data_IF_133093934135
#
_entry.id   IF_133093934135
#
_cell.length_a   1.000
_cell.length_b   1.000
_cell.length_c   1.000
_cell.angle_alpha   90.00
_cell.angle_beta   90.00
_cell.angle_gamma   90.00
#
_symmetry.space_group_name_H-M   'P 1'
#
loop_
_entity.id
_entity.type
_entity.pdbx_description
1 polymer ?
#
# COMPACT_ATOMS: atom_id res chain seq x y z
N UNK A 1 4.71 -65.23 13.24
CA UNK A 1 3.72 -64.41 12.64
C UNK A 1 3.81 -62.93 13.55
N UNK A 2 4.47 -62.35 12.68
CA UNK A 2 4.86 -61.03 13.16
C UNK A 2 4.16 -60.03 12.08
N UNK A 3 3.26 -59.81 12.75
CA UNK A 3 3.07 -57.56 12.18
C UNK A 3 1.69 -57.24 13.10
N UNK A 4 2.14 -56.94 14.47
CA UNK A 4 2.35 -55.65 15.26
C UNK A 4 2.88 -54.40 14.55
N UNK A 5 2.25 -53.60 13.41
CA UNK A 5 2.81 -52.10 13.23
C UNK A 5 1.49 -51.15 12.33
N UNK A 6 1.09 -50.33 13.27
CA UNK A 6 1.24 -49.14 12.53
C UNK A 6 -0.21 -48.67 12.20
N UNK A 7 -0.64 -48.22 13.13
CA UNK A 7 -2.18 -47.20 12.76
C UNK A 7 -1.53 -45.94 12.24
N UNK A 8 -1.42 -46.02 11.12
CA UNK A 8 -0.36 -44.36 10.52
C UNK A 8 -2.17 -43.28 10.72
N UNK A 9 -1.51 -42.71 11.61
CA UNK A 9 -2.33 -41.54 11.64
C UNK A 9 -2.36 -40.31 10.32
N UNK A 10 -2.83 -40.56 9.41
CA UNK A 10 -2.26 -39.40 8.37
C UNK A 10 -3.21 -38.00 9.24
N UNK A 11 -2.55 -37.62 10.14
CA UNK A 11 -3.17 -35.99 10.55
C UNK A 11 -2.88 -35.04 9.06
N UNK A 12 -4.03 -34.44 8.75
CA UNK A 12 -3.82 -33.51 7.85
C UNK A 12 -3.38 -32.52 8.27
N UNK A 13 -2.34 -32.14 7.92
CA UNK A 13 -1.60 -30.66 8.36
C UNK A 13 -2.39 -29.48 7.26
N UNK A 14 -3.95 -29.41 8.49
CA UNK A 14 -4.47 -27.70 7.63
C UNK A 14 -3.35 -26.70 8.54
N UNK A 15 -2.10 -26.64 6.73
CA UNK A 15 -1.60 -25.27 6.64
C UNK A 15 -2.92 -24.14 6.50
N UNK A 16 -3.61 -23.77 7.66
CA UNK A 16 -3.79 -22.35 7.17
C UNK A 16 -3.35 -21.49 7.08
N UNK A 17 -2.83 -21.42 5.89
CA UNK A 17 -2.21 -19.76 5.35
C UNK A 17 -3.23 -18.67 5.88
N UNK A 18 -3.04 -18.27 7.00
CA UNK A 18 -3.66 -17.11 7.33
C UNK A 18 -2.77 -15.87 6.47
N UNK A 19 -3.26 -15.86 5.08
CA UNK A 19 -3.29 -14.36 4.71
C UNK A 19 -3.92 -13.22 5.10
N UNK A 20 -3.37 -11.68 5.51
CA UNK A 20 -4.26 -11.04 5.89
C UNK A 20 -3.83 -9.85 4.69
N UNK A 21 -5.04 -9.30 4.03
CA UNK A 21 -5.32 -8.43 3.66
C UNK A 21 -5.83 -7.28 4.08
N UNK A 22 -4.67 -6.55 3.62
CA UNK A 22 -4.68 -4.69 4.33
C UNK A 22 -5.18 -4.40 3.05
N UNK A 23 -6.17 -3.13 3.25
CA UNK A 23 -6.63 -2.35 2.72
C UNK A 23 -6.44 -0.88 3.03
N UNK A 24 -5.75 0.19 1.70
CA UNK A 24 -6.10 1.15 2.36
C UNK A 24 -7.02 2.06 1.47
N UNK A 25 -7.76 2.62 2.51
CA UNK A 25 -9.16 3.32 2.20
C UNK A 25 -8.22 4.73 2.19
N UNK A 26 -8.71 5.77 1.39
CA UNK A 26 -8.18 7.02 1.25
C UNK A 26 -9.69 7.77 0.95
N UNK A 27 -10.31 9.02 1.93
CA UNK A 27 -10.86 9.65 1.56
C UNK A 27 -10.21 11.13 1.34
N UNK A 28 -11.27 11.55 0.35
CA UNK A 28 -10.78 13.32 -0.02
C UNK A 28 -11.52 13.69 0.69
N UNK A 29 -11.54 14.97 1.79
CA UNK A 29 -12.94 15.53 2.85
C UNK A 29 -12.63 16.82 1.89
N UNK A 30 -13.64 17.51 2.47
CA UNK A 30 -13.92 19.16 1.78
C UNK A 30 -12.73 19.51 2.58
N UNK A 31 -12.43 20.79 1.82
CA UNK A 31 -11.74 21.99 1.90
C UNK A 31 -10.34 21.11 2.49
N UNK A 32 -9.77 20.32 1.50
CA UNK A 32 -8.64 19.39 1.94
C UNK A 32 -7.17 19.80 0.72
N UNK A 33 -8.17 20.45 -0.18
CA UNK A 33 -6.84 20.85 -1.30
C UNK A 33 -7.88 21.69 -2.22
N UNK A 34 -7.65 22.75 -1.75
CA UNK A 34 -8.20 24.17 -2.26
C UNK A 34 -7.33 24.83 -3.25
N UNK A 35 -7.78 25.84 -4.53
CA UNK A 35 -6.92 26.39 -5.22
C UNK A 35 -6.64 27.40 -4.78
N UNK A 36 -5.82 28.77 -5.72
CA UNK A 36 -6.30 29.86 -5.23
C UNK A 36 -7.64 30.82 -5.27
N UNK A 37 -8.29 29.94 -5.84
CA UNK A 37 -9.74 30.55 -5.86
C UNK A 37 -10.80 30.00 -5.15
N UNK A 38 -10.25 29.34 -3.89
CA UNK A 38 -11.11 28.65 -2.49
C UNK A 38 -11.51 27.80 -3.06
N UNK A 39 -11.60 27.10 -4.63
CA UNK A 39 -12.47 26.16 -4.98
C UNK A 39 -11.77 24.86 -4.20
N UNK A 40 -12.77 23.32 -4.23
CA UNK A 40 -12.19 21.97 -3.64
C UNK A 40 -12.05 21.96 -5.60
N UNK A 41 -10.48 20.95 -5.30
CA UNK A 41 -10.18 20.32 -6.53
C UNK A 41 -9.31 19.03 -6.05
N UNK A 42 -9.34 18.62 -7.05
CA UNK A 42 -9.05 16.41 -7.00
C UNK A 42 -7.70 16.51 -6.55
N UNK A 43 -7.60 15.68 -5.71
CA UNK A 43 -6.27 15.24 -5.09
C UNK A 43 -5.49 14.07 -5.66
N UNK A 44 -4.23 14.10 -5.73
CA UNK A 44 -3.83 13.36 -6.58
C UNK A 44 -2.88 12.03 -5.47
N UNK A 45 -3.24 11.21 -4.64
CA UNK A 45 -2.84 9.77 -3.90
C UNK A 45 -1.87 8.88 -5.00
N UNK A 46 -0.73 8.84 -4.15
CA UNK A 46 0.20 7.73 -4.52
C UNK A 46 0.60 6.82 -4.12
N UNK A 47 0.36 5.65 -2.89
CA UNK A 47 0.62 4.83 -2.74
C UNK A 47 1.76 4.03 -3.10
N UNK A 48 2.73 3.89 -2.17
CA UNK A 48 3.98 2.63 -2.71
C UNK A 48 3.95 1.79 -1.14
N UNK A 49 4.30 0.80 -2.12
CA UNK A 49 4.40 -0.50 -1.46
C UNK A 49 6.15 -0.86 -1.78
N UNK A 50 6.31 -0.98 0.25
CA UNK A 50 8.27 -0.76 0.08
C UNK A 50 8.66 -2.56 0.87
N UNK A 51 9.69 -2.35 0.57
CA UNK A 51 10.23 -3.24 1.30
C UNK A 51 11.62 -2.37 2.20
N UNK A 52 12.08 -1.28 2.37
CA UNK A 52 12.53 -0.23 3.29
C UNK A 52 11.92 1.03 3.30
N UNK A 53 12.13 1.49 4.22
CA UNK A 53 11.00 3.07 4.35
C UNK A 53 12.24 4.16 4.24
N UNK A 54 13.28 3.91 4.77
CA UNK A 54 14.24 4.87 4.64
C UNK A 54 14.71 5.90 4.01
N UNK A 55 14.62 5.37 2.64
CA UNK A 55 15.00 6.79 1.39
C UNK A 55 13.06 7.12 1.16
N UNK A 56 12.48 6.52 1.39
CA UNK A 56 11.12 7.33 1.68
C UNK A 56 11.20 8.34 2.85
N UNK A 57 11.24 7.52 3.75
CA UNK A 57 11.25 9.04 4.29
C UNK A 57 12.31 9.74 4.43
N UNK A 58 13.40 10.15 3.64
CA UNK A 58 14.60 10.79 3.40
C UNK A 58 14.13 11.17 2.22
N UNK A 59 13.40 11.29 1.43
CA UNK A 59 12.97 12.00 0.36
C UNK A 59 12.30 12.64 0.45
N UNK A 60 12.32 13.94 -0.65
CA UNK A 60 11.30 15.11 -0.99
C UNK A 60 9.96 14.76 -1.47
N UNK A 61 9.04 15.53 -0.99
CA UNK A 61 8.11 15.36 -2.05
C UNK A 61 7.78 15.74 -3.17
N UNK A 62 8.64 16.43 -3.59
CA UNK A 62 9.27 16.45 -5.19
C UNK A 62 9.78 15.26 -5.75
N UNK A 63 10.24 14.86 -5.19
CA UNK A 63 11.35 13.54 -5.30
C UNK A 63 10.35 12.51 -5.51
N UNK A 64 9.83 12.54 -4.65
CA UNK A 64 8.29 11.37 -4.64
C UNK A 64 7.68 11.23 -5.97
N UNK A 65 7.30 12.28 -5.47
CA UNK A 65 5.82 12.43 -7.15
C UNK A 65 6.50 13.36 -8.35
N UNK A 66 7.74 12.92 -8.69
CA UNK A 66 8.48 13.05 -10.13
C UNK A 66 9.65 12.04 -10.53
N UNK A 67 10.22 11.76 -9.57
CA UNK A 67 11.61 10.29 -9.81
C UNK A 67 11.19 9.46 -8.82
N UNK A 68 10.24 9.26 -8.63
CA UNK A 68 9.88 7.89 -7.52
C UNK A 68 11.14 6.61 -7.67
N UNK A 69 11.09 6.31 -8.90
CA UNK A 69 11.62 5.26 -9.43
C UNK A 69 13.51 5.47 -9.45
N UNK A 70 13.65 6.62 -9.59
CA UNK A 70 15.60 6.77 -9.13
C UNK A 70 15.75 6.92 -7.72
N UNK A 71 14.40 7.32 -6.91
CA UNK A 71 15.05 7.96 -5.57
C UNK A 71 14.37 6.63 -4.51
N UNK A 72 13.10 5.36 -4.85
CA UNK A 72 13.15 4.74 -4.17
C UNK A 72 14.18 3.21 -4.62
N UNK A 73 14.36 3.34 -6.04
CA UNK A 73 14.78 2.14 -6.48
C UNK A 73 14.09 0.68 -6.52
N UNK A 74 15.25 -0.18 -5.75
CA UNK A 74 14.73 -1.55 -5.49
C UNK A 74 14.27 -1.71 -4.28
N UNK A 75 14.00 -0.60 -3.38
CA UNK A 75 13.14 -1.04 -2.17
C UNK A 75 11.55 -0.72 -2.37
N UNK A 76 11.34 0.37 -3.75
CA UNK A 76 9.61 0.04 -4.38
C UNK A 76 9.20 -1.55 -4.90
N UNK A 77 8.45 -1.88 -4.23
CA UNK A 77 7.84 -3.30 -4.67
C UNK A 77 6.70 -2.50 -6.25
N UNK A 78 6.01 -1.79 -5.47
CA UNK A 78 5.12 -1.13 -6.59
C UNK A 78 4.67 0.25 -5.86
N UNK A 79 3.79 0.83 -7.60
CA UNK A 79 3.20 2.30 -6.44
C UNK A 79 1.84 2.33 -7.43
N UNK A 80 0.34 2.75 -6.86
CA UNK A 80 -0.50 2.98 -7.18
C UNK A 80 -0.60 4.33 -7.01
N UNK A 81 -0.98 4.93 -8.29
CA UNK A 81 -1.12 6.69 -8.37
C UNK A 81 -2.67 6.83 -8.38
N UNK A 82 -3.72 7.42 -7.98
CA UNK A 82 -5.10 7.95 -8.37
C UNK A 82 -5.20 9.15 -7.60
N UNK A 83 -6.45 9.89 -8.59
CA UNK A 83 -6.77 11.38 -8.64
C UNK A 83 -8.11 10.45 -7.81
N UNK A 84 -8.77 11.43 -6.93
CA UNK A 84 -9.61 11.50 -5.94
C UNK A 84 -10.27 12.63 -6.48
N UNK A 85 -11.89 12.93 -6.72
CA UNK A 85 -12.49 14.04 -6.91
C UNK A 85 -12.69 14.27 -5.22
N UNK A 86 -13.09 15.74 -5.02
CA UNK A 86 -13.31 16.31 -3.52
C UNK A 86 -14.92 15.61 -3.35
N UNK A 87 -14.77 15.36 -2.11
CA UNK A 87 -16.21 14.63 -1.39
C UNK A 87 -15.91 12.76 -1.84
N UNK A 88 -15.22 12.67 -1.83
CA UNK A 88 -14.93 11.04 -2.77
C UNK A 88 -14.15 10.30 -2.09
N UNK A 89 -14.01 9.10 -2.11
CA UNK A 89 -13.46 8.23 -1.43
C UNK A 89 -13.20 6.67 -2.37
N UNK A 90 -12.09 6.16 -2.12
CA UNK A 90 -11.40 4.93 -2.96
C UNK A 90 -10.81 3.93 -2.15
N UNK A 91 -10.44 2.83 -2.45
CA UNK A 91 -9.83 1.85 -1.41
C UNK A 91 -8.87 1.88 -2.77
N UNK A 92 -7.83 2.70 -2.09
CA UNK A 92 -6.09 2.56 -3.19
C UNK A 92 -5.48 1.80 -3.57
N UNK A 93 -5.80 0.90 -2.98
CA UNK A 93 -4.82 -1.07 -2.62
C UNK A 93 -5.54 -1.71 -1.72
N UNK A 94 -5.17 -2.91 -2.51
CA UNK A 94 -5.39 -4.60 -1.13
C UNK A 94 -4.13 -4.62 -1.18
N UNK A 95 -3.29 -5.39 -0.14
CA UNK A 95 -1.98 -5.60 -0.04
C UNK A 95 -1.78 -7.18 0.29
N UNK A 96 -1.21 -7.87 0.06
CA UNK A 96 -0.76 -8.87 1.15
C UNK A 96 0.55 -8.67 2.53
N UNK A 97 0.03 -8.44 3.49
CA UNK A 97 1.21 -8.42 4.22
C UNK A 97 2.09 -8.96 4.62
N UNK A 98 2.19 -10.77 4.07
CA UNK A 98 3.46 -11.72 4.10
C UNK A 98 4.47 -10.84 2.75
N UNK A 99 3.88 -10.03 1.75
CA UNK A 99 4.88 -10.43 0.74
C UNK A 99 5.68 -8.16 0.57
N UNK A 100 4.76 -7.71 1.73
CA UNK A 100 4.57 -6.00 1.46
C UNK A 100 5.12 -5.33 2.80
N UNK A 101 6.66 -5.54 3.49
CA UNK A 101 6.53 -5.11 4.93
C UNK A 101 6.00 -3.54 5.35
N UNK A 102 6.38 -2.57 3.95
CA UNK A 102 5.85 -1.51 4.28
C UNK A 102 4.79 -0.05 3.16
N UNK A 103 3.80 0.20 3.94
CA UNK A 103 3.10 0.70 2.43
C UNK A 103 3.61 2.34 3.29
N UNK A 104 3.75 3.00 2.33
CA UNK A 104 4.34 4.52 2.15
C UNK A 104 2.68 5.53 1.45
N UNK A 105 2.08 6.73 1.52
CA UNK A 105 1.94 7.51 1.38
C UNK A 105 2.07 8.60 1.04
N UNK A 106 1.74 9.56 -0.34
CA UNK A 106 2.19 10.88 -0.80
C UNK A 106 0.90 11.39 -1.19
N UNK A 107 0.46 12.68 -0.98
CA UNK A 107 -0.29 13.56 -2.31
C UNK A 107 0.01 14.81 -2.25
N UNK A 108 -0.22 14.76 -3.50
CA UNK A 108 -0.03 16.02 -4.58
C UNK A 108 -1.02 16.89 -4.51
N UNK A 109 -1.25 17.90 -3.53
CA UNK A 109 -2.12 19.30 -3.34
C UNK A 109 -1.61 20.48 -4.65
N UNK A 110 -2.21 21.21 -4.35
CA UNK A 110 -2.57 22.34 -5.26
C UNK A 110 -1.95 23.06 -4.40
N UNK A 111 -1.62 24.19 -4.44
CA UNK A 111 -1.25 25.18 -3.56
C UNK A 111 -1.12 26.57 -4.60
#
# INVERSE_FOLDING_TARGET
MFCKKSLFFLLPLFFCACSSVVSVKINNVENSNLNNRHDDVPVTAIVYQLKDIKKFEEASDIDLATREEGVLGKDKLDSIKTQIAPKDNIIAVKVDEEEVPYVGKSCIICK
#
